data_IF_867954522218
#
_entry.id   IF_867954522218
#
_cell.length_a   1.000
_cell.length_b   1.000
_cell.length_c   1.000
_cell.angle_alpha   90.00
_cell.angle_beta   90.00
_cell.angle_gamma   90.00
#
_symmetry.space_group_name_H-M   'P 1'
#
loop_
_entity.id
_entity.type
_entity.pdbx_description
1 polymer ?
#
# COMPACT_ATOMS: atom_id res chain seq x y z
N UNK A 1 7.01 6.27 4.58
CA UNK A 1 6.67 5.27 5.01
C UNK A 1 7.82 4.19 4.73
N UNK A 2 8.72 3.73 3.13
CA UNK A 2 9.85 2.99 2.56
C UNK A 2 10.88 3.56 4.05
N UNK A 3 11.24 4.50 3.74
CA UNK A 3 11.95 5.09 4.71
C UNK A 3 12.42 5.03 6.20
N UNK A 4 10.92 5.18 6.70
CA UNK A 4 10.73 4.94 8.87
C UNK A 4 11.10 3.01 8.25
N UNK A 5 10.63 2.40 7.72
CA UNK A 5 10.30 0.80 7.70
C UNK A 5 12.07 0.49 7.70
N UNK A 6 12.87 1.25 6.58
CA UNK A 6 14.23 1.30 7.19
C UNK A 6 15.13 1.83 8.37
N UNK A 7 14.93 2.56 8.65
CA UNK A 7 14.99 3.36 10.11
C UNK A 7 14.70 2.39 11.27
N UNK A 8 13.61 2.23 11.41
CA UNK A 8 13.12 0.95 12.42
C UNK A 8 13.94 -0.57 12.06
N UNK A 9 13.85 -0.77 11.04
CA UNK A 9 15.12 -2.24 10.85
C UNK A 9 16.55 -2.10 11.20
N UNK A 10 16.84 -0.66 11.15
CA UNK A 10 18.54 -0.16 11.35
C UNK A 10 18.36 -0.34 12.76
N UNK A 11 17.63 0.53 13.50
CA UNK A 11 17.36 0.81 15.23
C UNK A 11 17.65 -0.47 15.65
N UNK A 12 16.63 -1.87 15.19
CA UNK A 12 16.46 -3.46 15.75
C UNK A 12 17.80 -3.69 15.91
N UNK A 13 18.22 -4.30 14.66
CA UNK A 13 19.39 -4.60 14.01
C UNK A 13 20.34 -3.79 15.39
N UNK A 14 21.09 -2.57 15.02
CA UNK A 14 22.11 -1.57 15.87
C UNK A 14 21.94 -1.83 17.71
N UNK A 15 20.50 -1.81 18.12
CA UNK A 15 20.42 -1.65 19.77
C UNK A 15 19.42 -2.97 20.03
N UNK A 16 19.70 -4.26 19.44
CA UNK A 16 19.27 -5.22 19.93
C UNK A 16 18.82 -5.31 21.47
N UNK A 17 20.28 -5.61 21.79
CA UNK A 17 19.77 -5.40 23.30
C UNK A 17 18.74 -4.90 24.20
N UNK A 18 18.98 -3.56 23.61
CA UNK A 18 18.08 -2.04 24.23
C UNK A 18 16.29 -2.86 24.19
N UNK A 19 16.26 -2.98 22.94
CA UNK A 19 15.00 -3.69 22.47
C UNK A 19 14.05 -5.23 22.86
N UNK A 20 15.13 -5.87 23.42
CA UNK A 20 14.93 -7.40 24.32
C UNK A 20 14.50 -6.93 25.47
N UNK A 21 15.08 -5.74 26.28
CA UNK A 21 14.38 -5.77 27.81
C UNK A 21 13.67 -4.45 27.72
N UNK A 22 13.67 -3.31 27.14
CA UNK A 22 13.16 -2.31 27.34
C UNK A 22 11.93 -2.11 26.34
N UNK A 23 10.61 -2.56 27.10
CA UNK A 23 9.39 -2.36 26.38
C UNK A 23 9.06 -1.24 25.65
N UNK A 24 8.95 -0.26 27.16
CA UNK A 24 9.12 1.35 26.36
C UNK A 24 9.82 1.69 25.62
N UNK A 25 11.18 1.23 25.49
CA UNK A 25 12.13 1.64 24.28
C UNK A 25 11.37 1.03 22.93
N UNK A 26 10.83 0.18 23.03
CA UNK A 26 10.42 -0.35 21.98
C UNK A 26 8.85 0.47 21.55
N UNK A 27 8.20 0.54 22.41
CA UNK A 27 6.83 1.89 21.95
C UNK A 27 7.61 2.83 21.42
N UNK A 28 8.39 3.78 22.22
CA UNK A 28 8.61 4.85 21.32
C UNK A 28 9.74 4.90 20.33
N UNK A 29 10.64 4.34 20.45
CA UNK A 29 11.67 4.12 19.15
C UNK A 29 10.98 3.30 17.73
N UNK A 30 10.77 2.32 17.91
CA UNK A 30 9.93 1.42 16.69
C UNK A 30 8.66 1.81 16.43
N UNK A 31 7.52 1.29 17.67
CA UNK A 31 6.08 1.48 17.09
C UNK A 31 5.58 3.12 16.91
N UNK A 32 6.11 3.92 17.68
CA UNK A 32 5.03 5.61 17.52
C UNK A 32 5.68 5.84 16.29
N UNK A 33 7.00 5.63 15.52
CA UNK A 33 7.37 6.12 14.38
C UNK A 33 6.94 5.76 13.40
N UNK A 34 6.23 4.55 13.40
CA UNK A 34 5.47 4.09 12.47
C UNK A 34 4.22 4.21 12.45
N UNK A 35 3.67 4.65 13.84
CA UNK A 35 2.32 5.24 13.96
C UNK A 35 2.05 6.22 13.27
N UNK A 36 2.87 7.83 13.23
CA UNK A 36 3.20 8.82 12.72
C UNK A 36 3.48 8.43 11.59
N UNK A 37 3.90 7.83 11.06
CA UNK A 37 4.30 7.70 9.37
C UNK A 37 2.96 6.97 8.99
N UNK A 38 1.86 6.13 9.80
CA UNK A 38 0.80 5.52 9.03
C UNK A 38 -0.85 6.67 9.39
N UNK A 39 -0.48 8.27 9.69
CA UNK A 39 -1.28 9.39 9.63
C UNK A 39 -1.74 9.39 11.09
N UNK A 40 -1.40 9.07 11.89
CA UNK A 40 -1.66 9.25 13.13
C UNK A 40 -0.58 9.62 14.34
N UNK A 41 -1.78 11.45 14.35
CA UNK A 41 -1.14 11.97 15.83
C UNK A 41 -0.76 11.58 17.07
N UNK A 42 0.32 11.02 17.02
CA UNK A 42 1.11 10.49 18.43
C UNK A 42 0.69 11.17 19.31
N UNK A 43 0.76 12.36 19.66
CA UNK A 43 0.98 13.23 20.85
C UNK A 43 -0.71 13.96 20.59
N UNK A 44 -1.76 13.67 20.20
CA UNK A 44 -3.02 14.27 20.30
C UNK A 44 -3.55 12.73 21.10
N UNK A 45 -4.89 13.51 21.89
CA UNK A 45 -5.42 12.39 22.33
C UNK A 45 -6.40 11.90 21.84
N UNK A 46 -7.25 12.28 20.70
CA UNK A 46 -8.24 12.34 20.08
C UNK A 46 -7.83 11.28 18.58
N UNK A 47 -6.81 10.85 18.60
CA UNK A 47 -6.05 10.19 17.79
C UNK A 47 -5.43 8.72 18.66
N UNK A 48 -4.42 9.10 19.52
CA UNK A 48 -3.53 8.05 20.03
C UNK A 48 -3.95 8.06 21.50
N UNK A 49 -4.47 7.57 22.28
CA UNK A 49 -4.29 7.59 23.79
C UNK A 49 -3.58 6.20 24.20
N UNK A 50 -2.63 6.56 25.13
CA UNK A 50 -1.49 5.63 25.91
C UNK A 50 -2.09 5.07 26.87
N UNK A 51 -2.18 3.59 27.63
CA UNK A 51 -2.79 3.23 28.59
C UNK A 51 -4.52 3.19 28.87
N UNK A 52 -4.83 2.76 27.63
CA UNK A 52 -6.31 3.38 27.73
C UNK A 52 -7.25 2.17 28.43
N UNK A 53 -7.82 2.77 29.57
CA UNK A 53 -8.49 1.19 30.08
C UNK A 53 -9.62 0.61 29.60
N UNK A 54 -9.88 -1.13 29.98
CA UNK A 54 -10.86 -1.56 29.47
C UNK A 54 -11.51 -2.12 30.73
N UNK A 55 -12.37 -2.73 30.35
CA UNK A 55 -13.16 -3.53 31.59
C UNK A 55 -11.88 -4.75 31.87
N UNK A 56 -10.78 -5.72 30.71
CA UNK A 56 -10.49 -6.43 31.66
C UNK A 56 -8.81 -5.89 32.13
N UNK A 57 -8.59 -4.80 31.84
CA UNK A 57 -7.11 -4.42 31.99
C UNK A 57 -6.72 -2.85 31.20
N UNK A 58 -5.78 -3.02 30.88
CA UNK A 58 -5.51 -1.85 29.81
C UNK A 58 -4.56 -1.83 29.03
N UNK A 59 -5.23 -1.45 27.34
CA UNK A 59 -4.10 -1.67 26.46
C UNK A 59 -3.07 -0.59 26.24
N UNK A 60 -1.61 -0.51 25.72
CA UNK A 60 -0.83 -0.31 25.73
C UNK A 60 -0.75 1.42 25.10
N UNK A 61 -1.59 1.12 23.92
CA UNK A 61 -2.51 2.10 23.01
C UNK A 61 -3.62 1.88 22.44
N UNK A 62 -4.88 2.41 22.42
CA UNK A 62 -6.08 3.35 21.84
C UNK A 62 -5.79 4.06 20.03
N UNK A 63 -6.54 3.45 19.31
CA UNK A 63 -6.02 4.13 18.45
C UNK A 63 -7.42 5.04 18.01
N UNK A 64 -7.78 6.25 17.64
CA UNK A 64 -9.00 6.51 18.21
C UNK A 64 -9.45 7.73 16.22
N UNK A 65 -10.44 7.49 16.04
CA UNK A 65 -10.80 7.74 14.75
C UNK A 65 -12.43 8.46 14.83
N UNK A 66 -12.56 9.70 14.76
CA UNK A 66 -14.38 10.66 15.04
C UNK A 66 -14.73 9.87 16.35
N UNK A 67 -13.76 10.00 17.16
CA UNK A 67 -14.41 10.01 18.78
C UNK A 67 -14.71 8.47 19.45
N UNK A 68 -14.16 7.93 18.27
CA UNK A 68 -14.61 6.39 19.00
C UNK A 68 -13.10 5.55 18.76
N UNK A 69 -13.29 4.55 19.07
CA UNK A 69 -11.82 3.33 19.43
C UNK A 69 -11.96 2.95 18.35
N UNK A 70 -10.90 2.84 17.44
CA UNK A 70 -11.35 1.93 15.92
C UNK A 70 -9.97 0.53 16.17
N UNK A 71 -9.05 0.70 17.08
CA UNK A 71 -8.21 -0.32 17.41
C UNK A 71 -7.20 -0.23 18.62
N UNK A 72 -6.96 -1.32 19.22
CA UNK A 72 -6.34 -1.43 20.45
C UNK A 72 -4.75 -2.40 20.16
N UNK A 73 -3.64 -1.71 20.19
CA UNK A 73 -2.32 -2.11 19.77
C UNK A 73 -1.68 -2.32 21.39
N UNK A 74 -1.47 -3.97 21.52
CA UNK A 74 -0.26 -4.40 22.38
C UNK A 74 0.77 -4.30 22.62
N UNK A 75 1.57 -3.96 22.91
CA UNK A 75 2.87 -4.16 22.61
C UNK A 75 4.03 -4.98 23.30
N UNK A 76 5.14 -5.72 23.32
CA UNK A 76 6.08 -6.21 23.95
C UNK A 76 7.51 -5.91 23.30
N UNK A 77 8.06 -6.08 24.60
CA UNK A 77 9.60 -6.22 24.25
C UNK A 77 10.14 -7.21 23.25
N UNK A 78 11.61 -7.10 22.30
CA UNK A 78 11.78 -8.30 21.24
C UNK A 78 11.82 -9.56 22.09
N UNK A 79 12.35 -10.46 23.00
CA UNK A 79 12.42 -11.18 23.55
C UNK A 79 10.78 -11.96 23.86
N UNK A 80 9.72 -11.31 24.01
CA UNK A 80 8.85 -11.61 23.99
C UNK A 80 8.15 -12.48 22.62
N UNK A 81 7.51 -13.63 22.78
CA UNK A 81 6.64 -14.13 21.89
C UNK A 81 4.85 -13.66 21.74
N UNK A 82 5.12 -12.34 21.10
CA UNK A 82 3.55 -11.69 21.18
C UNK A 82 2.20 -12.29 20.86
N UNK A 83 2.74 -13.76 20.27
CA UNK A 83 1.11 -14.25 19.66
C UNK A 83 0.66 -15.03 21.43
N UNK A 84 1.15 -14.77 22.30
CA UNK A 84 1.21 -15.21 23.56
C UNK A 84 0.16 -13.97 24.35
N UNK A 85 -0.02 -12.96 23.51
CA UNK A 85 -0.49 -11.55 24.48
C UNK A 85 -1.83 -11.61 23.09
N UNK A 86 -2.05 -12.67 22.36
CA UNK A 86 -3.31 -12.23 21.43
C UNK A 86 -4.83 -12.44 22.08
N UNK A 87 -4.85 -13.44 23.12
CA UNK A 87 -5.94 -13.85 23.62
C UNK A 87 -6.27 -12.75 24.78
N UNK A 88 -5.50 -12.22 25.45
CA UNK A 88 -5.30 -10.80 26.00
C UNK A 88 -6.24 -9.69 25.15
N UNK A 89 -5.43 -9.34 24.50
CA UNK A 89 -6.23 -8.37 23.56
C UNK A 89 -7.12 -8.18 22.53
N UNK A 90 -7.84 -9.68 22.54
CA UNK A 90 -8.92 -9.92 21.62
C UNK A 90 -10.04 -9.81 23.03
N UNK A 91 -9.71 -10.15 24.09
CA UNK A 91 -10.77 -9.61 25.15
C UNK A 91 -10.98 -7.74 25.56
N UNK A 92 -10.27 -7.67 25.39
CA UNK A 92 -10.25 -5.76 25.24
C UNK A 92 -11.04 -5.46 24.31
N UNK A 93 -10.36 -5.92 23.11
CA UNK A 93 -11.42 -5.58 21.81
C UNK A 93 -12.71 -5.99 21.81
N UNK A 94 -12.95 -7.60 22.49
CA UNK A 94 -14.49 -7.65 22.90
C UNK A 94 -15.17 -6.91 23.69
N UNK A 95 -14.57 -6.28 24.81
CA UNK A 95 -15.51 -5.55 25.86
C UNK A 95 -15.64 -4.03 25.52
N UNK A 96 -14.87 -3.43 24.53
CA UNK A 96 -15.37 -2.54 24.30
C UNK A 96 -16.07 -2.53 22.72
N UNK A 97 -16.13 -3.34 22.23
CA UNK A 97 -16.74 -3.54 20.97
C UNK A 97 -16.12 -3.24 19.49
N UNK A 98 -14.83 -3.53 19.82
CA UNK A 98 -13.54 -3.10 19.00
C UNK A 98 -12.84 -4.06 17.64
N UNK A 99 -13.03 -4.15 16.38
CA UNK A 99 -13.01 -5.51 15.68
C UNK A 99 -11.59 -5.65 15.64
N UNK A 100 -10.87 -4.49 15.44
CA UNK A 100 -9.03 -4.64 15.49
C UNK A 100 -8.34 -4.59 16.02
N UNK A 101 -7.77 -5.34 16.65
CA UNK A 101 -6.57 -5.68 17.86
C UNK A 101 -5.22 -5.85 16.85
N UNK A 102 -3.92 -5.03 17.25
CA UNK A 102 -2.76 -5.29 16.78
C UNK A 102 -1.89 -5.65 18.14
N UNK A 103 -0.98 -6.47 17.87
CA UNK A 103 -0.13 -7.05 18.79
C UNK A 103 1.14 -7.09 18.19
N UNK A 104 2.26 -6.47 18.84
CA UNK A 104 3.70 -6.31 18.22
C UNK A 104 4.83 -6.30 19.53
N UNK A 105 6.01 -6.53 19.10
CA UNK A 105 7.22 -5.88 19.20
C UNK A 105 8.50 -5.50 18.69
N UNK A 106 7.41 -4.46 18.11
CA UNK A 106 8.17 -3.13 16.49
C UNK A 106 8.79 -4.05 15.67
N UNK A 107 9.56 -5.51 15.67
CA UNK A 107 9.96 -6.06 14.60
C UNK A 107 9.14 -7.08 14.25
N UNK A 108 7.84 -7.78 14.85
CA UNK A 108 6.53 -8.25 14.57
C UNK A 108 5.63 -7.75 14.71
N UNK A 109 4.39 -7.70 13.93
CA UNK A 109 3.06 -7.31 14.43
C UNK A 109 2.29 -8.53 13.89
N UNK A 110 0.91 -8.67 14.38
CA UNK A 110 -0.19 -9.18 14.24
C UNK A 110 -1.51 -8.68 14.01
N UNK A 111 -2.10 -8.83 13.25
CA UNK A 111 -3.42 -8.35 12.98
C UNK A 111 -4.34 -8.99 13.95
N UNK A 112 -5.52 -8.83 14.20
CA UNK A 112 -5.92 -10.00 15.05
C UNK A 112 -7.34 -9.26 14.73
N UNK A 113 -8.44 -10.00 14.51
CA UNK A 113 -9.63 -10.08 14.11
C UNK A 113 -10.41 -10.13 15.72
N UNK A 114 -11.12 -9.53 16.39
CA UNK A 114 -11.62 -9.82 17.88
C UNK A 114 -12.92 -10.50 17.67
N UNK A 115 -13.55 -10.55 16.59
CA UNK A 115 -15.06 -11.35 16.22
C UNK A 115 -14.97 -11.84 15.50
N UNK A 116 -14.97 -13.73 15.67
CA UNK A 116 -14.64 -14.29 14.67
C UNK A 116 -16.06 -15.25 15.41
N UNK A 117 -17.19 -15.48 14.95
CA UNK A 117 -17.83 -16.61 15.64
C UNK A 117 -17.44 -18.14 15.44
N UNK A 118 -17.47 -19.32 15.83
CA UNK A 118 -17.01 -20.14 16.18
C UNK A 118 -15.49 -20.49 15.70
N UNK A 119 -14.55 -19.90 15.97
CA UNK A 119 -12.95 -19.75 15.77
C UNK A 119 -12.33 -19.07 16.86
N UNK A 120 -11.42 -20.52 17.17
CA UNK A 120 -10.12 -19.88 18.17
C UNK A 120 -9.66 -19.13 18.54
N UNK A 121 -9.49 -18.21 19.64
CA UNK A 121 -8.86 -16.58 19.06
C UNK A 121 -7.63 -16.95 18.42
N UNK A 122 -6.58 -17.70 18.57
CA UNK A 122 -5.55 -17.99 17.87
C UNK A 122 -5.28 -17.88 16.17
N UNK A 123 -6.40 -18.35 15.68
CA UNK A 123 -7.12 -18.61 14.36
C UNK A 123 -7.27 -17.15 13.87
N UNK A 124 -7.56 -15.95 14.57
CA UNK A 124 -8.08 -14.94 14.18
C UNK A 124 -7.05 -13.70 14.36
N UNK A 125 -5.95 -14.43 14.09
CA UNK A 125 -4.54 -13.82 13.25
C UNK A 125 -5.14 -13.17 11.73
N UNK A 126 -5.09 -12.72 11.38
CA UNK A 126 -5.48 -11.95 9.64
C UNK A 126 -4.31 -11.69 8.96
N UNK A 127 -3.36 -10.81 9.94
CA UNK A 127 -2.65 -10.48 9.19
C UNK A 127 -0.89 -10.29 10.27
N UNK A 128 -0.44 -11.03 9.35
CA UNK A 128 1.14 -10.57 10.18
C UNK A 128 2.12 -9.52 8.92
N UNK A 129 3.44 -8.93 9.64
CA UNK A 129 4.45 -8.49 9.19
C UNK A 129 5.58 -8.57 10.25
N UNK A 130 6.27 -8.63 9.25
CA UNK A 130 8.04 -9.16 10.18
C UNK A 130 9.15 -8.46 9.29
N UNK A 131 9.14 -7.08 9.94
CA UNK A 131 10.07 -6.03 9.85
C UNK A 131 11.41 -6.37 9.23
N UNK A 132 12.08 -7.84 10.09
CA UNK A 132 13.07 -8.21 9.81
C UNK A 132 14.04 -8.85 8.34
N UNK A 133 12.65 -10.10 8.25
CA UNK A 133 12.59 -10.87 7.28
C UNK A 133 11.85 -10.60 5.69
N UNK A 134 11.49 -9.44 5.68
CA UNK A 134 10.21 -8.83 4.84
C UNK A 134 10.79 -8.11 4.08
N UNK A 135 10.51 -8.61 2.46
CA UNK A 135 11.18 -6.96 1.14
C UNK A 135 10.20 -5.91 1.40
N UNK A 136 11.04 -4.38 1.29
CA UNK A 136 10.50 -3.84 1.64
C UNK A 136 9.49 -3.05 1.17
N UNK A 137 8.87 -3.79 -0.29
CA UNK A 137 8.08 -3.47 -0.76
C UNK A 137 6.59 -4.12 -0.69
N UNK A 138 6.73 -5.17 -0.13
CA UNK A 138 5.64 -6.14 0.90
C UNK A 138 5.47 -5.23 2.18
N UNK A 139 6.27 -5.19 3.34
CA UNK A 139 6.01 -4.02 4.45
C UNK A 139 5.23 -2.96 3.82
N UNK A 140 5.65 -2.45 3.08
CA UNK A 140 4.87 -0.77 2.90
C UNK A 140 3.78 -1.33 2.53
N UNK A 141 3.20 -2.21 1.76
CA UNK A 141 1.67 -2.26 1.74
C UNK A 141 1.08 -2.87 2.40
N UNK A 142 1.43 -3.86 3.44
CA UNK A 142 0.95 -4.36 4.67
C UNK A 142 1.01 -3.52 5.51
N UNK A 143 1.92 -2.56 6.07
CA UNK A 143 1.27 -2.00 6.62
C UNK A 143 0.36 -0.69 6.68
N UNK A 144 0.11 -0.13 5.31
CA UNK A 144 -1.02 0.89 4.80
C UNK A 144 -2.34 0.24 5.25
N UNK A 145 -2.64 -1.03 5.61
CA UNK A 145 -3.54 -2.08 6.51
C UNK A 145 -3.85 -1.82 7.47
N UNK A 146 -2.65 -0.86 8.37
CA UNK A 146 -2.48 -0.15 9.41
C UNK A 146 -2.73 1.22 10.19
N UNK A 147 -2.90 2.04 8.62
CA UNK A 147 -3.00 3.49 8.44
C UNK A 147 -4.55 3.87 8.66
N UNK A 148 -4.50 4.79 9.57
CA UNK A 148 -5.98 5.89 10.23
C UNK A 148 -6.53 5.91 8.89
N UNK A 149 -6.70 6.15 7.53
CA UNK A 149 -7.81 6.08 6.59
C UNK A 149 -8.39 4.16 6.62
N UNK A 150 -7.25 3.70 6.76
CA UNK A 150 -8.14 2.30 6.38
C UNK A 150 -7.84 0.78 7.51
N UNK A 151 -7.27 1.62 8.74
CA UNK A 151 -7.78 0.61 10.03
C UNK A 151 -8.93 -0.20 10.58
N UNK A 152 -9.95 0.68 10.15
CA UNK A 152 -11.38 -0.31 10.25
C UNK A 152 -11.67 -0.84 8.93
N UNK A 153 -11.02 -1.36 7.91
CA UNK A 153 -10.94 -2.25 7.21
C UNK A 153 -10.23 -3.08 7.21
N UNK A 154 -9.14 -2.99 8.41
CA UNK A 154 -7.76 -3.53 8.34
C UNK A 154 -8.13 -5.36 8.15
N UNK A 155 -8.77 -5.70 8.94
CA UNK A 155 -9.47 -7.48 8.82
C UNK A 155 -9.58 -7.29 7.43
N UNK A 156 -10.26 -7.06 6.54
CA UNK A 156 -10.78 -7.06 4.80
C UNK A 156 -9.82 -6.91 4.61
N UNK A 157 -8.71 -6.36 4.87
CA UNK A 157 -7.42 -5.61 3.91
C UNK A 157 -6.58 -6.89 3.80
N UNK A 158 -6.31 -7.53 5.06
CA UNK A 158 -5.33 -8.46 4.90
C UNK A 158 -5.90 -9.72 4.91
N UNK A 159 -6.98 -10.05 4.86
CA UNK A 159 -7.69 -11.25 4.33
C UNK A 159 -7.78 -11.43 2.60
N UNK A 160 -7.86 -10.31 2.39
CA UNK A 160 -8.06 -9.91 0.64
C UNK A 160 -6.22 -10.10 0.44
N UNK A 161 -5.57 -9.35 0.97
CA UNK A 161 -3.71 -9.62 0.61
C UNK A 161 -3.56 -11.11 0.97
N UNK A 162 -3.85 -12.02 1.75
CA UNK A 162 -3.67 -13.80 2.23
C UNK A 162 -4.29 -14.15 0.58
N UNK A 163 -5.69 -13.85 0.60
CA UNK A 163 -6.18 -14.30 -0.81
C UNK A 163 -5.53 -14.35 -1.78
N UNK A 164 -4.87 -12.88 -2.59
CA UNK A 164 -3.84 -12.83 -3.03
C UNK A 164 -3.09 -13.35 -3.48
N UNK A 165 -2.03 -13.87 -2.24
CA UNK A 165 -0.36 -14.63 -2.27
C UNK A 165 -0.91 -15.73 -2.23
N UNK A 166 -2.45 -16.28 -1.95
CA UNK A 166 -2.29 -17.88 -1.93
C UNK A 166 -2.68 -18.29 -3.22
N UNK A 167 -3.08 -17.42 -4.05
CA UNK A 167 -3.71 -17.52 -5.37
C UNK A 167 -2.53 -17.43 -5.89
N UNK A 168 -1.87 -16.63 -5.78
CA UNK A 168 -0.91 -16.27 -6.74
C UNK A 168 0.14 -17.74 -6.92
N UNK A 169 0.33 -18.21 -5.32
CA UNK A 169 0.87 -19.63 -5.10
C UNK A 169 0.32 -20.49 -5.95
N UNK A 170 -0.65 -21.21 -5.91
CA UNK A 170 -1.20 -21.82 -6.43
C UNK A 170 -1.46 -21.80 -8.16
N UNK A 171 -1.34 -20.80 -8.57
CA UNK A 171 -1.00 -20.41 -9.52
C UNK A 171 0.64 -20.53 -10.69
N UNK A 172 1.28 -20.58 -9.51
CA UNK A 172 2.83 -21.09 -9.69
C UNK A 172 2.66 -22.47 -10.02
N UNK A 173 2.23 -23.18 -8.71
CA UNK A 173 2.51 -24.33 -8.64
C UNK A 173 1.58 -25.22 -9.80
N UNK A 174 0.64 -24.34 -10.53
CA UNK A 174 -0.25 -24.86 -11.51
C UNK A 174 0.73 -24.67 -13.49
N UNK A 175 1.92 -24.03 -13.13
CA UNK A 175 2.63 -23.91 -14.26
C UNK A 175 2.80 -22.52 -14.30
N UNK A 176 2.05 -21.42 -14.03
CA UNK A 176 2.51 -20.30 -14.18
C UNK A 176 3.89 -19.66 -13.96
N UNK A 177 4.42 -18.56 -14.82
CA UNK A 177 5.83 -18.22 -14.56
C UNK A 177 5.34 -16.65 -13.61
N UNK A 178 6.16 -16.36 -12.44
CA UNK A 178 6.42 -15.47 -11.99
C UNK A 178 6.14 -13.89 -12.33
N UNK A 179 7.02 -14.27 -13.65
CA UNK A 179 7.00 -12.40 -14.63
C UNK A 179 5.71 -13.01 -15.55
N UNK A 180 4.71 -13.73 -15.78
CA UNK A 180 3.53 -13.53 -16.32
C UNK A 180 2.64 -12.96 -15.19
N UNK A 181 2.75 -14.18 -14.30
CA UNK A 181 1.89 -13.55 -13.22
C UNK A 181 1.63 -12.27 -12.32
N UNK A 182 2.88 -11.61 -12.60
CA UNK A 182 3.65 -10.16 -12.76
C UNK A 182 2.69 -9.29 -13.41
N UNK A 183 3.24 -9.88 -14.78
CA UNK A 183 2.29 -8.62 -15.76
C UNK A 183 0.86 -8.93 -15.83
N UNK A 184 0.05 -9.70 -15.39
CA UNK A 184 -1.12 -9.92 -15.22
C UNK A 184 -1.60 -8.90 -14.13
N UNK A 185 -1.38 -9.45 -12.95
CA UNK A 185 -1.46 -8.57 -11.94
C UNK A 185 -1.70 -6.71 -12.16
N UNK A 186 -0.70 -6.83 -12.77
CA UNK A 186 -0.19 -5.28 -13.27
C UNK A 186 -0.87 -4.70 -14.52
N UNK A 187 -1.69 -5.49 -15.07
CA UNK A 187 -2.47 -5.22 -16.63
C UNK A 187 -4.17 -5.44 -15.67
N UNK A 188 -3.95 -5.26 -14.55
CA UNK A 188 -5.50 -5.37 -13.65
C UNK A 188 -6.33 -4.14 -13.88
N UNK A 189 -7.16 -4.10 -14.47
CA UNK A 189 -7.90 -3.26 -14.66
C UNK A 189 -8.36 -2.39 -12.74
N UNK A 190 -7.47 -2.29 -12.09
CA UNK A 190 -7.91 -1.94 -10.67
C UNK A 190 -8.82 0.08 -10.72
N UNK A 191 -8.14 0.38 -12.15
CA UNK A 191 -8.87 1.48 -12.27
C UNK A 191 -9.63 1.51 -13.74
N UNK A 192 -10.89 1.23 -13.81
CA UNK A 192 -11.34 1.15 -15.66
C UNK A 192 -11.36 0.07 -16.44
N UNK A 193 -11.40 -0.05 -17.40
CA UNK A 193 -10.87 -1.04 -18.53
C UNK A 193 -9.53 -0.69 -19.55
N UNK A 194 -8.76 -1.94 -19.08
CA UNK A 194 -7.28 -1.76 -19.71
C UNK A 194 -7.03 -2.10 -20.87
N UNK A 195 -6.95 -1.08 -21.90
CA UNK A 195 -6.36 -1.44 -23.54
C UNK A 195 -5.07 -1.08 -23.97
N UNK A 196 -4.55 -2.11 -25.00
CA UNK A 196 -3.84 -1.53 -25.86
C UNK A 196 -4.04 -0.06 -26.51
N UNK A 197 -2.88 0.28 -26.92
CA UNK A 197 -3.43 1.61 -27.69
C UNK A 197 -3.71 1.16 -29.12
N UNK A 198 -3.56 0.31 -29.66
CA UNK A 198 -4.29 -0.45 -30.95
C UNK A 198 -5.70 -1.12 -30.56
N UNK A 199 -5.78 -0.98 -29.58
CA UNK A 199 -7.18 -1.16 -29.70
C UNK A 199 -8.66 -0.68 -28.56
N UNK A 200 -7.94 0.93 -28.81
CA UNK A 200 -9.03 1.89 -28.32
C UNK A 200 -9.53 2.03 -30.11
N UNK A 201 -10.90 2.66 -29.75
CA UNK A 201 -12.01 3.25 -30.86
C UNK A 201 -11.90 4.77 -30.57
N UNK A 202 -12.39 5.51 -31.49
CA UNK A 202 -12.16 6.71 -31.55
C UNK A 202 -12.75 7.41 -31.18
N UNK A 203 -14.51 6.88 -30.64
CA UNK A 203 -15.45 7.10 -29.38
C UNK A 203 -15.11 6.93 -28.12
N UNK A 204 -14.01 6.16 -27.89
CA UNK A 204 -13.42 5.98 -26.16
C UNK A 204 -13.07 7.01 -25.26
N UNK A 205 -13.99 6.84 -24.46
CA UNK A 205 -13.05 8.13 -23.32
C UNK A 205 -12.05 7.74 -23.03
N UNK A 206 -10.96 8.15 -22.62
CA UNK A 206 -9.52 7.71 -22.24
C UNK A 206 -9.64 8.12 -20.58
N UNK A 207 -9.82 8.10 -19.61
CA UNK A 207 -9.96 7.97 -18.04
C UNK A 207 -8.61 8.22 -17.28
N UNK A 208 -7.30 7.60 -18.57
CA UNK A 208 -5.81 7.51 -17.88
C UNK A 208 -5.14 6.63 -18.92
N UNK A 209 -3.68 6.57 -18.44
CA UNK A 209 -2.71 6.01 -18.63
C UNK A 209 -1.58 5.55 -18.14
N UNK A 210 -1.74 3.95 -18.50
CA UNK A 210 -0.55 3.20 -17.78
C UNK A 210 0.88 3.97 -18.24
N UNK A 211 2.37 3.54 -17.80
CA UNK A 211 3.24 3.67 -18.62
C UNK A 211 3.60 2.92 -17.55
N UNK A 212 4.65 1.70 -18.24
CA UNK A 212 5.69 0.67 -17.67
C UNK A 212 6.80 0.81 -17.92
N UNK A 213 7.52 1.65 -17.25
CA UNK A 213 9.31 2.01 -17.32
C UNK A 213 10.06 1.88 -16.08
N UNK A 214 10.17 1.05 -15.80
CA UNK A 214 10.81 -0.13 -14.58
C UNK A 214 9.77 -0.36 -13.61
N UNK A 215 8.38 -0.34 -13.92
CA UNK A 215 7.10 -0.60 -13.05
C UNK A 215 6.39 0.55 -13.08
N UNK A 216 4.69 -0.20 -13.42
CA UNK A 216 4.01 0.36 -14.09
C UNK A 216 3.72 2.08 -13.29
N UNK A 217 2.73 3.33 -14.03
CA UNK A 217 2.40 4.42 -13.21
C UNK A 217 1.24 4.66 -13.89
N UNK A 218 0.11 5.00 -13.28
CA UNK A 218 -1.30 5.53 -13.49
C UNK A 218 -0.74 7.18 -13.32
N UNK A 219 -1.59 7.74 -15.20
CA UNK A 219 -1.41 9.22 -15.09
C UNK A 219 -2.75 9.73 -15.54
N UNK A 220 -3.83 10.02 -14.81
CA UNK A 220 -4.79 10.43 -15.22
C UNK A 220 -4.93 11.39 -16.37
N UNK A 221 -6.05 11.52 -17.29
CA UNK A 221 -6.10 12.48 -18.23
C UNK A 221 -7.39 12.61 -18.09
N UNK A 222 -7.38 14.40 -17.85
CA UNK A 222 -8.82 15.02 -17.87
C UNK A 222 -9.30 14.97 -19.05
N UNK A 223 -8.76 15.39 -20.26
CA UNK A 223 -9.67 16.02 -21.47
C UNK A 223 -10.47 14.35 -21.76
N UNK A 224 -9.98 13.12 -21.53
CA UNK A 224 -10.89 12.11 -21.73
C UNK A 224 -10.48 11.53 -23.36
N UNK A 225 -9.78 12.50 -24.19
CA UNK A 225 -9.78 12.40 -25.61
C UNK A 225 -8.48 11.74 -25.67
N UNK A 226 -7.87 10.98 -26.73
CA UNK A 226 -6.66 10.33 -27.51
C UNK A 226 -5.56 11.03 -27.34
N UNK A 227 -5.64 12.25 -27.74
CA UNK A 227 -4.93 12.90 -27.95
C UNK A 227 -4.36 13.43 -26.36
N UNK A 228 -5.65 13.25 -25.37
CA UNK A 228 -4.96 14.33 -24.08
C UNK A 228 -3.83 12.67 -23.82
N UNK A 229 -4.71 12.01 -23.44
CA UNK A 229 -3.65 10.75 -23.64
C UNK A 229 -2.20 10.88 -23.98
N UNK A 230 -1.52 11.17 -25.32
CA UNK A 230 -0.63 11.28 -25.89
C UNK A 230 0.04 12.43 -25.21
N UNK A 231 -0.66 13.67 -24.94
CA UNK A 231 0.32 14.84 -23.90
C UNK A 231 0.47 14.64 -22.24
N UNK A 232 -0.65 13.19 -21.81
CA UNK A 232 -0.21 12.92 -20.32
C UNK A 232 1.05 12.06 -20.62
N UNK A 233 1.42 11.15 -21.93
CA UNK A 233 2.47 10.46 -22.08
C UNK A 233 3.95 11.58 -22.06
N UNK A 234 3.43 12.36 -23.03
CA UNK A 234 4.71 13.17 -23.57
C UNK A 234 5.39 13.68 -22.27
N UNK A 235 4.15 14.76 -21.32
CA UNK A 235 4.30 15.17 -19.89
C UNK A 235 5.17 14.25 -18.87
N UNK A 236 4.65 12.91 -18.54
CA UNK A 236 5.42 12.16 -18.12
C UNK A 236 7.34 12.01 -18.58
N UNK A 237 7.66 12.09 -19.64
CA UNK A 237 8.91 12.34 -20.07
C UNK A 237 9.85 13.79 -20.18
N UNK A 238 9.00 14.68 -20.08
CA UNK A 238 9.70 15.93 -20.06
C UNK A 238 10.85 15.87 -18.42
N UNK A 239 10.32 15.21 -17.70
CA UNK A 239 11.52 15.48 -16.24
C UNK A 239 12.40 13.99 -16.23
N UNK A 240 12.38 13.33 -17.42
CA UNK A 240 13.53 12.34 -17.56
C UNK A 240 14.03 12.78 -18.56
N UNK A 241 13.70 13.58 -19.23
CA UNK A 241 14.27 14.49 -20.75
C UNK A 241 15.64 15.55 -20.41
N UNK A 242 16.44 15.60 -21.39
CA UNK A 242 17.62 16.64 -21.56
C UNK A 242 16.82 18.32 -21.52
N UNK A 243 17.77 19.63 -21.81
CA UNK A 243 16.73 20.80 -21.89
C UNK A 243 16.58 20.73 -23.04
N UNK A 244 17.20 20.20 -24.14
CA UNK A 244 16.46 20.60 -25.22
C UNK A 244 16.01 19.59 -26.12
N UNK A 245 15.25 17.97 -25.79
CA UNK A 245 14.26 17.44 -25.48
C UNK A 245 13.01 17.94 -25.16
N UNK A 246 12.85 18.65 -23.35
CA UNK A 246 12.74 18.99 -22.84
C UNK A 246 11.79 20.18 -23.73
N UNK A 247 12.39 21.45 -24.49
CA UNK A 247 11.88 22.25 -25.45
C UNK A 247 11.28 21.63 -26.39
N UNK A 248 11.60 20.81 -26.70
CA UNK A 248 10.74 19.75 -28.23
C UNK A 248 9.53 19.47 -27.63
N UNK A 249 9.34 18.17 -26.28
CA UNK A 249 8.22 18.14 -26.11
C UNK A 249 7.43 19.57 -25.46
N UNK A 250 7.42 19.90 -25.13
CA UNK A 250 6.65 21.35 -24.87
C UNK A 250 6.07 21.90 -25.83
N UNK A 251 6.78 22.20 -27.09
CA UNK A 251 6.68 22.60 -28.58
C UNK A 251 5.49 21.47 -28.64
N UNK A 252 5.76 20.44 -29.13
CA UNK A 252 4.47 19.37 -29.51
C UNK A 252 3.20 19.17 -28.69
N UNK A 253 3.54 18.91 -27.31
CA UNK A 253 2.37 19.67 -27.04
C UNK A 253 1.39 20.94 -27.18
N UNK A 254 2.01 21.62 -26.97
CA UNK A 254 1.01 22.62 -27.51
C UNK A 254 0.68 23.09 -28.99
N UNK A 255 1.29 22.40 -29.91
CA UNK A 255 1.00 22.04 -31.20
C UNK A 255 -0.11 20.86 -31.14
N UNK A 256 0.09 19.46 -30.45
CA UNK A 256 -1.31 18.79 -29.89
C UNK A 256 -2.65 19.24 -29.59
N UNK A 257 -2.45 20.38 -28.77
CA UNK A 257 -3.57 21.00 -27.93
C UNK A 257 -4.74 21.60 -28.90
N UNK A 258 -3.95 22.70 -29.35
CA UNK A 258 -4.02 24.25 -30.85
C UNK A 258 -4.31 23.32 -31.93
N UNK A 259 -3.81 22.42 -32.60
CA UNK A 259 -4.50 21.62 -34.05
C UNK A 259 -5.00 20.11 -33.67
N UNK A 260 -6.29 19.78 -34.33
CA UNK A 260 -6.28 18.76 -34.48
C UNK A 260 -5.41 17.86 -34.88
N UNK A 261 -5.33 16.57 -34.33
CA UNK A 261 -4.70 15.44 -34.95
C UNK A 261 -5.36 14.65 -35.25
N UNK A 262 -5.33 13.71 -36.11
CA UNK A 262 -6.06 12.31 -36.22
C UNK A 262 -6.03 11.48 -35.88
N UNK A 263 -6.48 10.91 -34.87
CA UNK A 263 -6.49 9.35 -34.08
C UNK A 263 -5.87 8.72 -34.72
N UNK A 264 -5.96 8.35 -35.83
CA UNK A 264 -4.71 7.08 -36.10
C UNK A 264 -3.46 7.71 -36.22
N UNK A 265 -2.95 9.19 -35.93
CA UNK A 265 -1.66 9.34 -36.02
C UNK A 265 -1.64 9.72 -34.24
N UNK A 266 -2.40 9.89 -33.82
CA UNK A 266 -2.55 9.69 -32.37
C UNK A 266 -1.42 8.17 -31.46
N UNK A 267 -2.65 7.33 -31.82
CA UNK A 267 -1.83 6.35 -32.09
C UNK A 267 -0.68 5.44 -32.64
N UNK A 268 -0.55 5.99 -33.63
CA UNK A 268 1.06 5.68 -34.26
C UNK A 268 1.94 6.21 -33.32
N UNK A 269 1.64 7.80 -32.86
CA UNK A 269 2.92 8.51 -31.59
C UNK A 269 2.86 7.10 -31.01
N UNK A 270 1.69 7.07 -30.22
CA UNK A 270 2.25 6.23 -28.90
C UNK A 270 3.06 5.04 -29.08
N UNK A 271 2.75 4.33 -30.15
CA UNK A 271 3.29 3.35 -30.24
C UNK A 271 5.25 3.92 -31.22
N UNK A 272 5.36 5.08 -31.59
CA UNK A 272 6.58 4.91 -32.13
C UNK A 272 7.18 5.61 -30.52
N UNK A 273 6.45 6.05 -29.49
CA UNK A 273 6.67 6.38 -28.24
C UNK A 273 7.32 5.23 -27.05
N UNK A 274 6.37 3.92 -27.16
CA UNK A 274 6.96 2.65 -26.80
C UNK A 274 7.88 1.81 -27.14
N UNK A 275 8.46 2.17 -28.41
CA UNK A 275 9.29 2.01 -29.57
C UNK A 275 10.87 2.78 -29.24
N UNK A 276 10.57 3.63 -29.17
CA UNK A 276 11.88 4.99 -28.67
C UNK A 276 12.31 4.57 -27.46
N UNK A 277 11.74 4.23 -26.37
CA UNK A 277 11.80 4.53 -24.98
C UNK A 277 11.74 3.25 -24.43
N UNK A 278 11.61 2.33 -25.01
CA UNK A 278 11.75 0.88 -24.59
C UNK A 278 10.35 0.92 -23.61
N UNK A 279 9.23 1.78 -23.20
CA UNK A 279 8.40 1.35 -22.46
C UNK A 279 6.93 1.09 -22.75
N UNK A 280 6.29 0.13 -22.57
CA UNK A 280 4.55 -0.19 -22.62
C UNK A 280 3.81 0.57 -22.20
N UNK A 281 2.88 1.57 -23.07
CA UNK A 281 1.87 2.20 -22.79
C UNK A 281 -0.10 1.26 -22.92
N UNK A 282 -0.72 1.68 -22.13
CA UNK A 282 -1.81 0.83 -22.02
C UNK A 282 -2.82 2.51 -21.60
N UNK A 283 -3.51 2.55 -22.17
CA UNK A 283 -4.98 3.25 -21.97
C UNK A 283 -6.13 2.76 -21.39
N UNK A 284 -6.67 3.53 -20.05
CA UNK A 284 -7.54 3.10 -19.41
C UNK A 284 -8.78 3.74 -19.99
N UNK A 285 -10.21 2.94 -19.98
CA UNK A 285 -11.35 3.27 -21.10
C UNK A 285 -12.36 3.26 -19.43
#
# INVERSE_FOLDING_TARGET
>A
MREIIREVRRKIITHREVYLRNEEAVKQHLILPLLEELGWKIDDPSEVRPEEKTGEGRADYALVKGGRVVAFLEAKNLSVNISKAVPQLAKYCFDMGVEVGVVTNGARWLVVNAFEPGREVMKRVVGSIDVLSEPIERLSLKFIGLSKDIVENAVKFYRNLRLLENSAKDLVKLGASEVKLAEYVLSLPLRGHVVGVEDVGPSDRILGVYIFDGGWRFIPVEGRELRDALVAVLRYFIDKSSKEDKKAIEVAIKRIKVSGVKYEKVVSLLKGIEEEKGVKIKLVL
#
